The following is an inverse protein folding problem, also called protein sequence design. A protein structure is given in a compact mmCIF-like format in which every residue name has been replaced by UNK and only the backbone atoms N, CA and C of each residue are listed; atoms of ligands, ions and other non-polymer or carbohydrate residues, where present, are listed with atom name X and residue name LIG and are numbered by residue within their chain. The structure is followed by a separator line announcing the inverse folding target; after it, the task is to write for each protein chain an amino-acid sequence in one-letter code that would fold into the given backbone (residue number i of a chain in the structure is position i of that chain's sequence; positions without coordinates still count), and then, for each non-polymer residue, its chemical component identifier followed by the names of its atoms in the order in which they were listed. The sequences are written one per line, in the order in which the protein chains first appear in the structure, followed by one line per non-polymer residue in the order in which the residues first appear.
data_IF_569410324733
#
_entry.id   IF_569410324733
#
_cell.length_a   1.000
_cell.length_b   1.000
_cell.length_c   1.000
_cell.angle_alpha   90.00
_cell.angle_beta   90.00
_cell.angle_gamma   90.00
#
_symmetry.space_group_name_H-M   'P 1'
#
loop_
_entity.id
_entity.type
_entity.pdbx_description
1 polymer ?
#
# COMPACT_ATOMS: atom_id res chain seq x y z
N UNK A 1 -12.27 40.00 22.30
CA UNK A 1 -11.10 39.28 21.42
C UNK A 1 -11.41 37.56 21.98
N UNK A 2 -11.16 37.04 20.78
CA UNK A 2 -11.04 35.30 21.30
C UNK A 2 -9.61 34.83 22.26
N UNK A 3 -9.44 35.18 23.15
CA UNK A 3 -7.71 34.68 23.75
C UNK A 3 -7.29 33.33 23.25
N UNK A 4 -7.88 32.80 22.50
CA UNK A 4 -7.00 31.65 21.90
C UNK A 4 -7.12 31.49 20.23
N UNK A 5 -7.00 32.50 19.59
CA UNK A 5 -7.14 32.67 18.37
C UNK A 5 -5.55 32.60 17.60
N UNK A 6 -4.57 32.85 18.44
CA UNK A 6 -3.24 32.08 18.26
C UNK A 6 -2.60 31.27 18.87
N UNK A 7 -3.41 30.36 18.97
CA UNK A 7 -3.24 28.83 19.06
C UNK A 7 -3.62 28.22 18.06
N UNK A 8 -4.48 28.57 17.22
CA UNK A 8 -5.07 28.01 16.06
C UNK A 8 -4.12 27.90 14.88
N UNK A 9 -3.23 27.32 14.91
CA UNK A 9 -2.40 27.17 13.56
C UNK A 9 -2.49 25.78 13.31
N UNK A 10 -2.07 25.60 11.88
CA UNK A 10 -2.23 24.52 10.99
C UNK A 10 -0.50 23.96 11.28
N UNK A 11 -0.98 22.74 10.44
CA UNK A 11 0.47 21.47 10.35
C UNK A 11 1.32 22.42 9.85
N UNK A 12 1.49 23.11 8.94
CA UNK A 12 2.36 24.28 8.48
C UNK A 12 2.53 25.79 9.20
N UNK A 13 1.96 25.64 10.48
CA UNK A 13 2.10 26.49 11.08
C UNK A 13 1.23 27.96 10.82
N UNK A 14 0.35 27.72 9.25
CA UNK A 14 -0.31 29.21 9.25
C UNK A 14 -1.75 29.06 10.04
N UNK A 15 -1.85 29.93 10.64
CA UNK A 15 -3.82 30.55 10.66
C UNK A 15 -4.70 29.25 10.42
N UNK A 16 -5.41 28.87 11.47
CA UNK A 16 -5.53 27.32 11.35
C UNK A 16 -7.29 28.40 11.37
N UNK A 17 -8.34 27.78 9.93
CA UNK A 17 -9.73 28.36 9.63
C UNK A 17 -10.35 28.22 11.00
N UNK A 18 -11.03 29.31 11.63
CA UNK A 18 -11.97 29.50 13.12
C UNK A 18 -12.92 29.19 12.80
N UNK A 19 -13.80 28.54 11.44
CA UNK A 19 -14.79 28.53 10.89
C UNK A 19 -15.56 26.81 10.99
N UNK A 20 -14.20 26.08 11.00
CA UNK A 20 -13.74 24.98 11.02
C UNK A 20 -13.76 24.28 12.86
N UNK A 21 -13.86 24.68 13.49
CA UNK A 21 -13.55 24.76 14.93
C UNK A 21 -14.79 25.31 15.22
N UNK A 22 -15.60 23.87 15.25
CA UNK A 22 -16.61 23.54 16.01
C UNK A 22 -16.79 22.44 17.09
N UNK A 23 -17.94 22.40 17.96
CA UNK A 23 -18.20 21.28 19.27
C UNK A 23 -18.15 20.42 18.47
N UNK A 24 -18.52 19.73 17.14
CA UNK A 24 -18.45 18.53 16.77
C UNK A 24 -17.71 17.67 16.08
N UNK A 25 -16.62 18.73 15.94
CA UNK A 25 -15.33 18.45 15.96
C UNK A 25 -13.89 18.19 16.82
N UNK A 26 -14.40 19.02 17.73
CA UNK A 26 -13.72 18.88 19.23
C UNK A 26 -14.01 17.10 19.63
N UNK A 27 -15.79 16.47 19.70
CA UNK A 27 -15.94 14.85 20.04
C UNK A 27 -15.22 14.05 18.79
N UNK A 28 -14.69 14.49 17.66
CA UNK A 28 -14.27 13.70 16.58
C UNK A 28 -12.92 13.63 16.72
N UNK A 29 -12.05 14.86 17.04
CA UNK A 29 -10.59 14.63 17.18
C UNK A 29 -10.28 13.76 18.73
N UNK A 30 -10.97 14.13 19.47
CA UNK A 30 -11.33 13.32 20.93
C UNK A 30 -11.89 11.88 20.59
N UNK A 31 -12.70 11.50 20.07
CA UNK A 31 -12.69 10.17 19.80
C UNK A 31 -11.72 9.26 18.62
N UNK A 32 -10.79 10.06 18.24
CA UNK A 32 -10.01 9.87 16.99
C UNK A 32 -8.73 9.31 17.93
N UNK A 33 -8.38 10.24 18.88
CA UNK A 33 -7.26 10.34 19.49
C UNK A 33 -7.38 9.05 20.45
N UNK A 34 -8.41 8.43 20.71
CA UNK A 34 -8.29 7.38 21.87
C UNK A 34 -8.86 5.84 20.79
N UNK A 35 -9.10 6.04 19.94
CA UNK A 35 -9.21 4.93 18.95
C UNK A 35 -7.40 4.69 18.54
N UNK A 36 -6.59 6.22 18.14
CA UNK A 36 -5.21 5.80 17.55
C UNK A 36 -4.55 5.19 18.54
N UNK A 37 -4.84 5.51 20.42
CA UNK A 37 -4.15 4.97 21.25
C UNK A 37 -4.37 3.62 22.18
N UNK A 38 -5.48 3.06 21.40
CA UNK A 38 -6.05 2.02 20.93
C UNK A 38 -6.57 1.75 22.18
N UNK A 39 -7.64 2.34 22.26
CA UNK A 39 -8.66 1.81 23.79
C UNK A 39 -9.89 1.11 22.82
N UNK A 40 -10.25 0.31 23.38
CA UNK A 40 -11.40 -0.99 23.18
C UNK A 40 -12.13 -0.31 22.50
N UNK A 41 -12.97 -0.62 21.48
CA UNK A 41 -14.41 -0.15 20.63
C UNK A 41 -15.31 0.03 22.04
N UNK A 42 -15.75 -0.86 22.16
CA UNK A 42 -16.66 -0.81 23.47
C UNK A 42 -16.72 0.13 24.90
N UNK A 43 -15.98 0.73 25.23
CA UNK A 43 -15.30 1.53 26.46
C UNK A 43 -14.96 3.09 25.13
N UNK A 44 -14.65 3.03 24.10
CA UNK A 44 -15.15 4.23 23.32
C UNK A 44 -16.33 4.60 22.92
N UNK A 45 -17.44 3.58 22.69
CA UNK A 45 -18.73 3.94 22.37
C UNK A 45 -19.50 4.42 23.61
N UNK A 46 -18.78 3.54 24.70
CA UNK A 46 -19.41 4.21 26.14
C UNK A 46 -19.28 5.62 26.48
N UNK A 47 -17.67 5.93 26.58
CA UNK A 47 -17.33 7.37 26.57
C UNK A 47 -17.85 8.77 25.47
N UNK A 48 -18.45 7.82 24.25
CA UNK A 48 -18.79 8.80 23.58
C UNK A 48 -20.48 8.63 23.80
N UNK A 49 -21.22 7.76 24.13
CA UNK A 49 -22.73 7.47 24.75
C UNK A 49 -23.21 7.16 23.28
N UNK A 50 -22.70 6.17 22.51
CA UNK A 50 -23.19 5.58 21.25
C UNK A 50 -23.94 4.65 21.84
N UNK A 51 -25.02 4.29 21.16
CA UNK A 51 -26.36 3.26 21.45
C UNK A 51 -25.42 2.02 20.62
N UNK A 52 -25.35 2.36 19.22
CA UNK A 52 -24.54 1.57 18.15
C UNK A 52 -23.24 1.09 17.93
N UNK A 53 -21.88 0.23 18.36
CA UNK A 53 -20.90 -0.01 18.21
C UNK A 53 -20.65 -0.20 16.62
N UNK A 54 -21.61 -0.08 15.46
CA UNK A 54 -21.02 0.59 14.03
C UNK A 54 -21.14 1.90 13.66
N UNK A 55 -21.64 2.57 14.63
CA UNK A 55 -21.47 4.55 15.00
C UNK A 55 -19.70 4.73 15.11
N UNK A 56 -19.34 4.31 16.41
CA UNK A 56 -17.92 4.05 17.03
C UNK A 56 -17.09 3.26 15.77
N UNK A 57 -17.28 2.55 15.06
CA UNK A 57 -16.80 1.49 14.51
C UNK A 57 -15.93 2.93 13.26
N UNK A 58 -16.84 3.98 12.84
CA UNK A 58 -16.44 4.68 11.95
C UNK A 58 -14.45 5.00 12.55
N UNK A 59 -14.24 5.47 13.71
CA UNK A 59 -13.32 5.57 14.33
C UNK A 59 -11.81 4.41 14.25
N UNK A 60 -12.47 3.19 14.41
CA UNK A 60 -11.55 1.99 14.16
C UNK A 60 -11.55 1.73 12.63
N UNK A 61 -11.85 2.33 11.51
CA UNK A 61 -11.42 2.52 10.33
C UNK A 61 -9.92 2.71 10.39
N UNK A 62 -8.93 2.16 9.53
CA UNK A 62 -7.71 2.09 10.03
C UNK A 62 -7.42 3.66 9.61
N UNK A 63 -7.14 4.11 10.94
CA UNK A 63 -6.74 5.34 10.93
C UNK A 63 -5.33 6.40 9.95
N UNK A 64 -5.39 7.09 9.46
CA UNK A 64 -3.94 7.45 9.11
C UNK A 64 -2.71 7.28 9.65
N UNK A 65 -2.62 7.51 10.92
CA UNK A 65 -1.59 7.56 11.66
C UNK A 65 -1.45 5.65 11.64
N UNK A 66 -2.16 4.88 11.97
CA UNK A 66 -1.84 3.69 11.87
C UNK A 66 -1.03 3.42 10.22
N UNK A 67 -1.59 3.50 9.17
CA UNK A 67 -1.59 3.47 7.49
C UNK A 67 -0.19 3.65 8.13
N UNK A 68 0.09 4.76 8.64
CA UNK A 68 1.61 5.74 8.02
C UNK A 68 2.31 4.81 8.85
N UNK A 69 2.35 4.31 9.75
CA UNK A 69 2.79 3.49 10.71
C UNK A 69 3.30 1.99 10.38
N UNK A 70 2.34 1.58 9.56
CA UNK A 70 2.29 0.05 8.70
C UNK A 70 3.09 0.27 7.48
N UNK A 71 2.91 1.52 6.93
CA UNK A 71 3.69 1.98 5.81
C UNK A 71 5.23 2.00 5.78
N UNK A 72 5.26 2.86 6.93
CA UNK A 72 6.87 3.14 7.22
C UNK A 72 7.48 1.94 7.55
N UNK A 73 6.49 0.67 8.11
CA UNK A 73 7.40 -0.25 8.67
C UNK A 73 7.72 -1.85 7.65
N UNK A 74 6.85 -1.24 6.63
CA UNK A 74 7.04 -2.23 5.53
C UNK A 74 8.20 -2.00 4.52
N UNK A 75 8.07 -0.13 4.64
CA UNK A 75 8.84 0.47 3.19
C UNK A 75 10.68 -0.31 3.79
N UNK A 76 10.80 -0.30 4.90
CA UNK A 76 12.20 -0.93 5.43
C UNK A 76 12.60 -2.38 4.80
N UNK A 77 11.67 -3.31 3.66
CA UNK A 77 11.98 -4.17 3.24
C UNK A 77 11.64 -4.25 1.91
N UNK A 78 11.94 -2.84 1.39
CA UNK A 78 11.62 -2.53 -0.07
C UNK A 78 13.03 -3.56 -0.55
N UNK A 79 12.15 -3.61 -2.10
CA UNK A 79 13.34 -4.32 -3.16
C UNK A 79 12.79 -3.63 -4.40
N UNK A 80 13.81 -3.43 -5.25
CA UNK A 80 13.53 -2.74 -6.56
C UNK A 80 13.43 -4.47 -7.64
N UNK A 81 13.09 -4.26 -8.82
CA UNK A 81 12.69 -5.35 -9.76
C UNK A 81 13.60 -6.61 -9.87
N UNK A 82 14.67 -6.11 -9.76
CA UNK A 82 15.86 -7.35 -9.75
C UNK A 82 16.06 -8.05 -8.33
N UNK A 83 15.23 -7.84 -7.11
CA UNK A 83 15.26 -8.18 -5.82
C UNK A 83 16.29 -7.59 -4.88
N UNK A 84 16.87 -6.18 -5.50
CA UNK A 84 18.20 -5.60 -4.72
C UNK A 84 17.51 -4.99 -3.22
N UNK A 85 17.76 -5.16 -2.15
CA UNK A 85 17.26 -4.07 -1.48
C UNK A 85 17.59 -2.65 -1.35
N UNK A 86 16.79 -2.15 -1.78
CA UNK A 86 16.59 -0.34 -1.52
C UNK A 86 17.46 -0.05 -0.77
N UNK A 87 16.57 0.02 0.82
CA UNK A 87 17.36 -0.38 1.46
C UNK A 87 18.48 -1.47 2.51
N UNK A 88 19.43 -0.96 2.49
CA UNK A 88 20.95 -1.50 3.11
C UNK A 88 20.07 -0.84 4.89
N UNK A 89 20.95 -2.04 5.97
CA UNK A 89 20.86 -0.90 6.87
C UNK A 89 21.24 -0.20 7.56
N UNK A 90 20.19 0.87 7.36
CA UNK A 90 20.64 2.36 7.20
C UNK A 90 19.56 2.31 8.51
N UNK A 91 19.82 2.09 9.59
CA UNK A 91 19.13 2.87 10.86
C UNK A 91 19.63 3.97 10.68
N UNK A 92 18.70 4.82 10.62
CA UNK A 92 18.95 6.33 10.91
C UNK A 92 18.80 7.74 9.95
N UNK A 93 17.82 7.26 9.39
CA UNK A 93 17.04 8.29 8.22
C UNK A 93 16.29 8.71 9.16
N UNK A 94 16.75 10.92 8.92
CA UNK A 94 15.67 11.68 9.49
C UNK A 94 14.38 11.36 9.27
N UNK A 95 13.48 12.03 10.22
CA UNK A 95 12.01 11.28 9.87
C UNK A 95 11.64 12.49 8.64
N UNK A 96 12.35 13.33 8.15
CA UNK A 96 12.25 14.19 6.67
C UNK A 96 12.77 13.46 5.63
N UNK A 97 13.50 12.57 5.76
CA UNK A 97 13.67 11.61 4.43
C UNK A 97 12.94 10.55 4.26
N UNK A 98 12.25 9.93 5.40
CA UNK A 98 10.99 9.31 5.41
C UNK A 98 9.78 10.15 4.44
N UNK A 99 9.76 11.21 5.14
CA UNK A 99 8.87 12.37 4.33
C UNK A 99 9.14 12.16 2.80
N UNK A 100 10.10 12.83 2.64
CA UNK A 100 10.73 13.15 1.20
C UNK A 100 10.51 11.93 0.45
N UNK A 101 11.01 10.90 1.03
CA UNK A 101 10.86 9.59 -0.05
C UNK A 101 8.86 9.60 -0.23
N UNK A 102 8.39 9.53 0.72
CA UNK A 102 6.63 9.85 0.22
C UNK A 102 6.46 10.43 -0.53
N UNK A 103 6.57 11.98 -0.77
CA UNK A 103 6.79 12.46 -1.35
C UNK A 103 6.70 12.42 -2.83
N UNK A 104 7.78 11.65 -3.13
CA UNK A 104 8.95 11.13 -4.16
C UNK A 104 8.25 9.43 -4.91
N UNK A 105 7.09 9.38 -4.81
CA UNK A 105 6.51 7.80 -4.91
C UNK A 105 5.36 7.99 -5.32
N UNK A 106 4.97 7.30 -6.43
CA UNK A 106 3.20 6.90 -6.71
C UNK A 106 3.08 5.64 -7.19
N UNK A 107 1.74 4.74 -6.36
CA UNK A 107 1.61 3.62 -7.01
C UNK A 107 1.49 3.00 -8.65
N UNK A 108 1.80 2.19 -8.48
CA UNK A 108 1.98 1.69 -9.94
C UNK A 108 1.55 -0.21 -9.60
N UNK A 109 1.28 -0.69 -11.18
CA UNK A 109 0.96 -2.34 -10.94
C UNK A 109 2.06 -3.12 -9.90
N UNK A 110 1.45 -3.52 -8.83
CA UNK A 110 2.60 -4.67 -7.85
C UNK A 110 3.37 -4.07 -6.90
N UNK A 111 3.67 -2.16 -6.79
CA UNK A 111 4.39 -1.88 -6.18
C UNK A 111 4.44 -0.01 -6.73
N UNK A 112 5.54 0.60 -6.43
CA UNK A 112 5.60 2.35 -6.44
C UNK A 112 6.54 2.24 -7.60
N UNK A 113 6.51 3.32 -7.79
CA UNK A 113 7.71 4.69 -8.84
C UNK A 113 8.21 5.48 -8.17
N UNK A 114 9.42 5.78 -8.24
CA UNK A 114 10.39 6.46 -7.83
C UNK A 114 10.84 7.91 -8.68
N UNK A 115 10.26 7.72 -10.29
CA UNK A 115 10.58 8.66 -10.79
C UNK A 115 10.15 10.01 -10.89
N UNK A 116 11.03 10.84 -10.77
CA UNK A 116 10.70 12.22 -10.46
C UNK A 116 9.76 12.99 -11.39
N UNK A 117 9.84 12.69 -12.21
CA UNK A 117 9.08 13.09 -13.59
C UNK A 117 7.46 12.59 -13.48
N UNK A 118 7.39 10.97 -13.65
CA UNK A 118 6.45 10.57 -13.26
C UNK A 118 5.63 10.54 -12.05
N UNK A 119 5.96 10.67 -11.36
CA UNK A 119 5.78 10.95 -9.53
C UNK A 119 5.25 12.40 -9.76
N UNK A 120 5.47 13.22 -10.42
CA UNK A 120 4.73 14.66 -10.65
C UNK A 120 3.69 14.87 -11.38
N UNK A 121 3.48 13.95 -12.15
CA UNK A 121 2.46 13.63 -13.49
C UNK A 121 1.16 12.88 -12.86
N UNK A 122 1.80 12.07 -11.22
CA UNK A 122 0.77 11.54 -10.78
C UNK A 122 0.44 9.92 -11.18
N UNK A 123 1.57 9.51 -11.70
CA UNK A 123 1.87 8.34 -12.20
C UNK A 123 1.03 8.14 -14.12
N UNK A 124 1.09 9.28 -14.80
CA UNK A 124 0.44 9.52 -15.87
C UNK A 124 1.61 9.69 -16.94
N UNK A 125 2.66 9.61 -16.60
CA UNK A 125 3.63 10.16 -17.76
C UNK A 125 4.20 9.21 -17.95
N UNK A 126 4.43 7.61 -17.68
CA UNK A 126 5.54 6.81 -17.88
C UNK A 126 5.44 6.01 -19.22
N UNK A 127 6.45 6.28 -19.80
CA UNK A 127 6.80 6.11 -21.54
C UNK A 127 6.49 4.32 -21.08
N UNK A 128 6.45 4.00 -19.88
CA UNK A 128 7.03 1.98 -20.23
C UNK A 128 5.45 1.25 -20.02
N UNK A 129 4.73 1.94 -19.44
CA UNK A 129 3.35 1.66 -19.16
C UNK A 129 3.26 -0.18 -19.13
N UNK A 130 2.85 -0.30 -17.95
CA UNK A 130 3.06 -2.09 -17.63
C UNK A 130 4.20 -2.39 -17.49
N UNK A 131 5.32 -2.22 -18.00
CA UNK A 131 6.58 -2.95 -17.85
C UNK A 131 7.51 -3.08 -16.56
N UNK A 132 6.30 -2.30 -15.44
CA UNK A 132 7.33 -1.67 -14.17
C UNK A 132 7.90 -2.82 -13.37
N UNK A 133 8.17 -4.12 -13.65
CA UNK A 133 9.65 -5.33 -13.13
C UNK A 133 10.49 -4.87 -14.01
N UNK A 134 10.79 -4.56 -14.97
CA UNK A 134 12.01 -3.99 -15.75
C UNK A 134 12.24 -3.25 -15.10
N UNK A 135 11.66 -2.13 -14.93
CA UNK A 135 11.94 -0.51 -14.94
C UNK A 135 12.84 0.30 -13.86
N UNK A 136 14.01 0.72 -13.79
CA UNK A 136 14.83 0.65 -12.64
C UNK A 136 14.58 1.83 -11.56
N UNK A 137 13.33 2.09 -11.72
CA UNK A 137 12.54 3.02 -10.32
C UNK A 137 11.47 2.56 -10.07
N UNK A 138 11.00 1.22 -10.20
CA UNK A 138 9.96 0.44 -9.64
C UNK A 138 10.62 -0.28 -8.41
N UNK A 139 10.02 -0.33 -7.23
CA UNK A 139 10.15 -0.65 -6.15
C UNK A 139 9.19 -1.54 -5.41
N UNK A 140 9.49 -3.18 -4.91
CA UNK A 140 8.21 -3.49 -4.34
C UNK A 140 8.33 -3.72 -2.98
N UNK A 141 7.29 -4.14 -2.19
CA UNK A 141 7.69 -4.58 -0.43
C UNK A 141 6.78 -5.59 -0.48
N UNK A 142 6.57 -6.23 0.74
CA UNK A 142 6.23 -7.31 1.53
C UNK A 142 4.49 -7.65 1.27
N UNK A 143 4.09 -6.00 1.28
CA UNK A 143 2.44 -6.02 1.06
C UNK A 143 1.81 -6.30 -0.23
N UNK A 144 2.63 -6.57 -1.06
CA UNK A 144 2.29 -6.84 -2.86
C UNK A 144 2.39 -8.23 -2.85
N UNK A 145 3.09 -9.25 -1.86
CA UNK A 145 3.48 -10.48 -2.21
C UNK A 145 2.25 -11.30 -2.83
N UNK A 146 0.85 -11.08 -1.95
CA UNK A 146 0.01 -12.02 -2.63
C UNK A 146 -0.79 -11.93 -4.54
N UNK A 147 -0.77 -10.58 -4.48
CA UNK A 147 -0.79 -9.50 -6.04
C UNK A 147 0.67 -10.15 -6.98
N UNK A 148 1.62 -10.32 -6.50
CA UNK A 148 3.23 -10.55 -6.86
C UNK A 148 2.47 -12.19 -7.43
N UNK A 149 1.96 -13.23 -6.32
CA UNK A 149 1.85 -14.49 -6.36
C UNK A 149 0.73 -14.50 -7.42
N UNK A 150 -0.28 -14.07 -7.08
CA UNK A 150 -1.21 -14.18 -8.29
C UNK A 150 -1.05 -13.71 -9.73
N UNK A 151 -0.35 -12.63 -9.83
CA UNK A 151 -0.16 -12.44 -11.39
C UNK A 151 0.98 -13.32 -11.57
N UNK A 152 1.37 -14.34 -10.92
CA UNK A 152 2.87 -15.20 -11.57
C UNK A 152 1.73 -16.21 -11.91
N UNK A 153 0.88 -16.69 -11.41
CA UNK A 153 -0.56 -17.81 -11.45
C UNK A 153 -1.02 -17.56 -12.50
N UNK A 154 -1.13 -16.21 -13.27
CA UNK A 154 -1.97 -15.56 -14.40
C UNK A 154 -1.21 -16.19 -15.33
N UNK A 155 -0.29 -15.69 -15.40
CA UNK A 155 1.10 -15.63 -16.25
C UNK A 155 1.28 -16.86 -17.00
N UNK A 156 1.54 -17.78 -15.97
CA UNK A 156 1.52 -19.66 -15.96
C UNK A 156 0.44 -19.92 -17.11
N UNK A 157 -0.53 -19.71 -16.46
CA UNK A 157 -1.89 -19.97 -16.74
C UNK A 157 -2.44 -20.01 -18.14
N UNK A 158 -1.75 -18.32 -18.57
CA UNK A 158 -2.05 -17.90 -19.88
C UNK A 158 -1.35 -18.56 -20.46
N UNK A 159 0.40 -18.96 -20.15
CA UNK A 159 0.86 -18.99 -21.29
C UNK A 159 0.70 -20.96 -21.89
N UNK A 160 0.00 -21.28 -20.67
CA UNK A 160 -0.74 -23.04 -20.98
C UNK A 160 -1.83 -22.75 -22.12
N UNK A 161 -2.42 -21.75 -21.40
CA UNK A 161 -4.04 -21.67 -22.54
C UNK A 161 -3.16 -21.14 -23.68
N UNK A 162 -2.57 -20.55 -24.21
CA UNK A 162 -1.81 -19.89 -25.07
C UNK A 162 -1.49 -21.19 -26.09
N UNK A 163 -0.28 -22.50 -25.03
CA UNK A 163 0.21 -23.73 -25.63
C UNK A 163 -1.25 -24.41 -26.54
N UNK A 164 -2.38 -24.12 -25.40
CA UNK A 164 -3.44 -25.79 -26.34
C UNK A 164 -4.35 -25.02 -27.06
N UNK A 165 -4.22 -23.15 -27.64
CA UNK A 165 -5.34 -22.54 -28.34
C UNK A 165 -5.13 -23.61 -29.34
N UNK A 166 -5.95 -23.51 -30.80
CA UNK A 166 -5.95 -23.86 -32.41
C UNK A 166 -6.45 -22.69 -32.96
N UNK A 167 -7.22 -22.35 -32.57
CA UNK A 167 -8.07 -20.81 -32.87
C UNK A 167 -6.70 -19.74 -32.79
N UNK A 168 -6.25 -19.90 -33.15
CA UNK A 168 -5.34 -18.06 -33.21
C UNK A 168 -3.78 -18.55 -33.46
N UNK A 169 -3.75 -17.59 -34.73
CA UNK A 169 -2.59 -17.75 -35.69
C UNK A 169 -1.24 -17.43 -34.81
N UNK A 170 -0.15 -18.08 -35.27
CA UNK A 170 0.93 -18.14 -34.71
C UNK A 170 1.65 -16.84 -34.38
N UNK A 171 1.73 -15.24 -35.39
CA UNK A 171 2.11 -14.55 -34.53
C UNK A 171 1.26 -13.93 -33.86
N UNK A 172 0.41 -13.99 -33.22
CA UNK A 172 -0.53 -13.52 -31.86
C UNK A 172 -0.47 -14.49 -31.15
N UNK A 173 -0.36 -15.60 -30.93
CA UNK A 173 -0.06 -16.17 -29.79
C UNK A 173 1.56 -16.11 -29.87
N UNK A 174 2.76 -15.84 -30.68
CA UNK A 174 4.18 -15.19 -30.38
C UNK A 174 3.84 -13.82 -29.19
N UNK A 175 2.93 -12.58 -29.97
CA UNK A 175 2.51 -11.47 -29.26
C UNK A 175 1.72 -11.66 -28.03
N UNK A 176 0.98 -12.38 -27.78
CA UNK A 176 0.24 -12.70 -26.53
C UNK A 176 1.03 -13.25 -25.38
N UNK A 177 2.08 -14.35 -25.57
CA UNK A 177 2.93 -15.01 -24.92
C UNK A 177 3.70 -14.54 -24.02
N UNK A 178 3.50 -14.56 -22.69
CA UNK A 178 4.32 -13.70 -21.49
C UNK A 178 5.54 -14.02 -21.76
N UNK A 179 6.53 -13.06 -21.69
CA UNK A 179 8.20 -13.23 -21.62
C UNK A 179 8.60 -14.45 -20.41
N UNK A 180 9.36 -15.09 -21.48
CA UNK A 180 9.84 -15.68 -19.83
C UNK A 180 10.89 -14.97 -19.16
N UNK A 181 11.35 -14.30 -19.31
CA UNK A 181 12.62 -13.33 -18.65
C UNK A 181 11.51 -12.29 -17.51
N UNK A 182 9.89 -12.23 -17.55
CA UNK A 182 9.08 -11.59 -17.09
C UNK A 182 8.54 -12.62 -15.67
N UNK A 183 8.73 -13.41 -16.53
CA UNK A 183 7.80 -14.75 -15.01
C UNK A 183 9.33 -15.21 -14.74
N UNK A 184 10.64 -15.15 -15.17
CA UNK A 184 11.75 -14.85 -14.45
C UNK A 184 12.29 -14.03 -13.16
N UNK A 185 12.38 -13.50 -13.88
CA UNK A 185 12.07 -11.97 -12.67
C UNK A 185 11.16 -11.82 -11.74
N UNK A 186 9.84 -12.18 -11.77
CA UNK A 186 8.64 -11.94 -11.05
C UNK A 186 9.11 -12.84 -9.75
N UNK A 187 9.38 -14.64 -10.50
CA UNK A 187 9.95 -15.58 -9.58
C UNK A 187 11.06 -15.15 -8.73
N UNK A 188 12.04 -14.18 -9.02
CA UNK A 188 13.05 -14.15 -8.29
C UNK A 188 12.49 -13.11 -6.96
N UNK A 189 11.93 -12.27 -7.77
CA UNK A 189 11.27 -10.82 -6.76
C UNK A 189 10.77 -11.63 -5.46
N UNK A 190 9.70 -12.59 -5.83
CA UNK A 190 8.97 -13.57 -5.55
C UNK A 190 9.39 -14.15 -3.70
N UNK A 191 10.74 -14.64 -4.76
CA UNK A 191 11.69 -15.60 -3.63
C UNK A 191 12.41 -14.57 -2.82
N UNK A 192 12.85 -13.35 -3.09
CA UNK A 192 13.61 -12.62 -2.51
C UNK A 192 12.36 -11.75 -1.09
N UNK A 193 11.51 -11.64 -1.28
CA UNK A 193 10.25 -11.43 -0.96
C UNK A 193 10.51 -12.13 0.46
N UNK A 194 10.16 -13.26 0.42
CA UNK A 194 9.55 -14.43 1.00
C UNK A 194 11.08 -14.62 2.04
N UNK A 195 12.43 -14.81 1.00
CA UNK A 195 13.22 -15.15 1.64
C UNK A 195 13.61 -14.32 2.65
N UNK A 196 13.37 -12.51 2.63
CA UNK A 196 13.58 -11.31 3.71
C UNK A 196 13.09 -11.31 4.84
N UNK A 197 11.32 -11.97 4.58
CA UNK A 197 10.74 -11.91 5.80
C UNK A 197 11.16 -12.92 6.45
N UNK A 198 11.39 -14.29 5.86
CA UNK A 198 11.92 -15.94 6.53
C UNK A 198 13.48 -15.40 7.72
N UNK A 199 14.03 -14.33 7.47
CA UNK A 199 14.94 -13.83 8.16
C UNK A 199 14.77 -13.06 9.50
N UNK A 200 13.35 -12.61 9.54
CA UNK A 200 12.92 -12.14 10.64
C UNK A 200 12.69 -13.33 11.66
N UNK A 201 12.93 -12.08 12.75
CA UNK A 201 12.82 -12.91 14.44
C UNK A 201 10.74 -13.08 14.56
N UNK A 202 10.50 -13.71 15.09
CA UNK A 202 8.86 -13.97 14.85
C UNK A 202 8.00 -13.11 15.56
N UNK A 203 8.67 -12.06 16.42
CA UNK A 203 8.23 -10.67 16.80
C UNK A 203 8.17 -9.90 15.94
N UNK A 204 9.44 -9.66 14.69
CA UNK A 204 9.16 -9.13 13.72
C UNK A 204 8.01 -8.91 12.88
N UNK A 205 8.32 -10.90 12.50
CA UNK A 205 7.20 -11.83 11.12
C UNK A 205 5.78 -11.13 11.90
N UNK A 206 5.36 -11.00 12.95
CA UNK A 206 4.12 -11.12 13.14
C UNK A 206 3.65 -9.49 12.57
N UNK A 207 4.65 -8.32 12.98
CA UNK A 207 4.60 -6.50 13.45
C UNK A 207 4.28 -6.63 11.88
N UNK A 208 5.28 -7.48 10.67
CA UNK A 208 5.15 -6.96 9.64
C UNK A 208 3.63 -7.46 8.52
N UNK A 209 3.35 -8.55 9.91
CA UNK A 209 2.08 -9.76 8.65
C UNK A 209 0.97 -8.28 9.33
N UNK A 210 0.78 -7.96 10.25
CA UNK A 210 -0.24 -7.07 10.86
C UNK A 210 -0.30 -6.00 10.31
N UNK A 211 0.99 -4.89 9.40
CA UNK A 211 0.88 -3.96 8.81
C UNK A 211 0.81 -4.04 7.58
N UNK A 212 0.83 -5.26 6.93
CA UNK A 212 0.69 -5.74 5.57
C UNK A 212 -0.85 -5.85 6.13
N UNK A 213 -1.17 -6.08 6.49
CA UNK A 213 -3.23 -6.23 6.86
C UNK A 213 -3.57 -5.14 6.76
N UNK A 214 -3.13 -4.06 7.53
CA UNK A 214 -2.93 -2.93 7.60
C UNK A 214 -3.34 -2.19 6.19
N UNK A 215 -2.28 -2.08 5.64
CA UNK A 215 -2.26 -1.72 4.25
C UNK A 215 -3.42 -1.86 3.16
N UNK A 216 -3.36 -2.94 3.46
CA UNK A 216 -4.05 -3.79 2.40
C UNK A 216 -5.52 -3.60 2.38
N UNK A 217 -6.23 -3.22 3.87
CA UNK A 217 -7.75 -3.10 4.08
C UNK A 217 -7.97 -1.80 3.09
N UNK A 218 -6.63 -0.77 3.74
CA UNK A 218 -6.57 0.47 2.90
C UNK A 218 -6.91 0.40 1.58
N UNK A 219 -5.93 -0.52 1.00
CA UNK A 219 -6.01 -0.45 -0.66
C UNK A 219 -7.34 -0.92 -0.99
N UNK A 220 -8.08 -1.66 -0.49
CA UNK A 220 -8.90 -2.53 -0.67
C UNK A 220 -10.24 -1.68 -0.94
N UNK A 221 -10.34 -0.73 0.10
CA UNK A 221 -11.31 0.50 0.25
C UNK A 221 -10.93 1.99 -0.32
N UNK A 222 -9.62 2.22 -0.69
CA UNK A 222 -9.75 3.00 -1.92
C UNK A 222 -8.80 2.47 -3.35
N UNK A 223 -10.18 2.35 -4.38
CA UNK A 223 -9.39 2.31 -5.56
C UNK A 223 -8.95 3.46 -6.60
N UNK A 224 -7.42 2.59 -6.00
CA UNK A 224 -6.40 3.31 -6.90
C UNK A 224 -6.35 3.37 -8.60
N UNK A 225 -7.35 2.77 -9.07
CA UNK A 225 -6.94 2.58 -10.70
C UNK A 225 -6.15 1.28 -10.75
N UNK A 226 -5.80 0.69 -10.12
CA UNK A 226 -5.13 -0.85 -10.21
C UNK A 226 -5.89 -1.89 -11.20
N UNK A 227 -5.37 -2.68 -11.62
CA UNK A 227 -6.12 -3.78 -12.65
C UNK A 227 -6.47 -4.60 -11.72
N UNK A 228 -7.77 -4.63 -11.27
CA UNK A 228 -8.55 -5.88 -10.14
C UNK A 228 -8.15 -6.96 -11.30
N UNK A 229 -7.28 -7.60 -10.26
CA UNK A 229 -7.45 -9.17 -10.63
C UNK A 229 -9.02 -9.99 -10.05
N UNK A 230 -9.69 -10.58 -11.42
CA UNK A 230 -11.01 -10.98 -11.29
C UNK A 230 -10.59 -12.32 -10.23
N UNK A 231 -10.98 -12.50 -9.05
CA UNK A 231 -11.01 -13.44 -8.47
C UNK A 231 -11.63 -14.57 -9.29
N UNK A 232 -11.38 -15.94 -9.42
CA UNK A 232 -11.56 -17.06 -9.71
C UNK A 232 -13.11 -17.34 -8.91
N UNK A 233 -13.66 -17.14 -10.05
CA UNK A 233 -15.20 -17.71 -10.04
C UNK A 233 -15.90 -18.77 -9.10
N UNK A 234 -15.94 -19.13 -8.07
CA UNK A 234 -16.44 -19.99 -6.98
C UNK A 234 -17.74 -20.82 -7.84
N UNK A 235 -16.98 -22.66 -8.23
CA UNK A 235 -17.52 -22.96 -9.15
C UNK A 235 -19.35 -22.99 -8.51
N UNK A 236 -20.36 -22.87 -9.62
CA UNK A 236 -21.82 -23.07 -9.21
C UNK A 236 -22.36 -24.15 -8.63
N UNK A 237 -23.02 -24.18 -7.44
CA UNK A 237 -23.57 -25.19 -6.53
C UNK A 237 -24.64 -26.02 -7.57
#
# INVERSE_FOLDING_TARGET
MDAIAHLLLGPDGQPYDPVAVVPYAYRHTYAQRHADEGVNPDVLRELLGHRSTGTTAGYYRVTEKRVRAAVDRVSAHQVDGHGRRVFGQLSGLLAHEHARIRVGQVAVPFGICTEPSNVKAGGQSCPYKFTCLGCGHFRSDPSYLPELKSYLQQLLADQERLQAATDIEDWARAKLAPPDEEITTLRQLIRRIETDLDTLTEQDRTQIAEAINVIRKTRQTVALGMPSIRPPTAPAR
#
